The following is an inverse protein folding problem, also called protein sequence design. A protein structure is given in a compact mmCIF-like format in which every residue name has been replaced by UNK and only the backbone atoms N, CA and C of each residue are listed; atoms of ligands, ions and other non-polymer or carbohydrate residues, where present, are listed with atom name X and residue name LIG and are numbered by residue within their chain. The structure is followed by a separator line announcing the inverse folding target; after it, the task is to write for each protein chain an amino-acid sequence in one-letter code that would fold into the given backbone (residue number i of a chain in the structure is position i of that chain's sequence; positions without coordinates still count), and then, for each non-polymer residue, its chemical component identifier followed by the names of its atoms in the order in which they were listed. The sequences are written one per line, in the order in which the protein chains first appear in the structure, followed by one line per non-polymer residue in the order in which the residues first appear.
data_IF_495465309967
#
_entry.id   IF_495465309967
#
_cell.length_a   1.000
_cell.length_b   1.000
_cell.length_c   1.000
_cell.angle_alpha   90.00
_cell.angle_beta   90.00
_cell.angle_gamma   90.00
#
_symmetry.space_group_name_H-M   'P 1'
#
loop_
_entity.id
_entity.type
_entity.pdbx_description
1 polymer ?
#
# COMPACT_ATOMS: atom_id res chain seq x y z
N UNK A 1 5.31 7.00 37.58
CA UNK A 1 4.26 6.09 37.78
C UNK A 1 4.28 4.84 36.61
N UNK A 2 4.83 3.79 36.73
CA UNK A 2 4.54 2.56 35.85
C UNK A 2 2.93 2.36 35.35
N UNK A 3 2.95 3.21 34.29
CA UNK A 3 1.39 2.79 33.34
C UNK A 3 1.50 1.14 33.95
N UNK A 4 0.82 0.46 34.10
CA UNK A 4 0.67 -1.08 33.89
C UNK A 4 0.16 -1.16 32.53
N UNK A 5 0.53 -1.64 31.43
CA UNK A 5 0.59 -1.55 29.97
C UNK A 5 -0.38 -2.98 30.40
N UNK A 6 -1.70 -2.20 29.97
CA UNK A 6 -3.22 -3.48 30.02
C UNK A 6 -3.05 -3.51 28.52
N UNK A 7 -3.01 -5.15 28.44
CA UNK A 7 -2.51 -5.91 27.06
C UNK A 7 -4.09 -6.43 26.89
N UNK A 8 -4.67 -5.40 25.74
CA UNK A 8 -5.99 -5.76 25.41
C UNK A 8 -6.11 -7.17 24.57
N UNK A 9 -6.90 -8.08 24.73
CA UNK A 9 -6.85 -9.29 24.13
C UNK A 9 -7.86 -9.30 22.63
N UNK A 10 -8.70 -8.25 23.33
CA UNK A 10 -9.62 -8.46 21.45
C UNK A 10 -8.96 -7.97 20.61
N UNK A 11 -7.71 -7.73 20.54
CA UNK A 11 -6.83 -7.46 19.53
C UNK A 11 -6.66 -8.85 18.50
N UNK A 12 -6.58 -9.97 19.36
CA UNK A 12 -6.41 -11.06 18.59
C UNK A 12 -7.36 -12.06 18.61
N UNK A 13 -7.70 -12.65 17.18
CA UNK A 13 -8.63 -13.32 16.98
C UNK A 13 -8.33 -14.99 16.63
N UNK A 14 -8.80 -15.14 17.15
CA UNK A 14 -7.89 -16.95 16.91
C UNK A 14 -9.62 -17.74 16.05
N UNK A 15 -9.32 -17.69 14.75
CA UNK A 15 -10.05 -18.74 14.01
C UNK A 15 -9.10 -19.59 13.92
N UNK A 16 -8.71 -20.38 14.24
CA UNK A 16 -7.55 -21.73 14.36
C UNK A 16 -8.56 -22.44 15.38
N UNK A 17 -8.22 -24.05 15.11
CA UNK A 17 -8.83 -24.88 15.79
C UNK A 17 -8.04 -25.29 16.90
N UNK A 18 -6.78 -24.50 17.20
CA UNK A 18 -5.88 -24.69 18.12
C UNK A 18 -6.18 -23.78 19.61
N UNK A 19 -6.31 -24.59 20.21
CA UNK A 19 -6.22 -23.76 21.77
C UNK A 19 -5.35 -22.91 22.00
N UNK A 20 -5.43 -21.75 22.38
CA UNK A 20 -3.87 -20.66 22.66
C UNK A 20 -4.38 -20.22 24.01
N UNK A 21 -3.56 -20.58 25.08
CA UNK A 21 -3.77 -19.58 26.50
C UNK A 21 -4.14 -18.41 26.55
N UNK A 22 -4.61 -17.70 27.42
CA UNK A 22 -4.73 -16.49 27.68
C UNK A 22 -3.41 -15.74 27.85
N UNK A 23 -2.59 -15.66 28.17
CA UNK A 23 -1.27 -15.60 28.62
C UNK A 23 -0.34 -15.53 26.90
N UNK A 24 -0.66 -16.82 26.14
CA UNK A 24 -0.06 -16.82 24.65
C UNK A 24 -0.74 -15.68 24.14
N UNK A 25 -1.95 -15.79 24.08
CA UNK A 25 -2.84 -14.11 23.20
C UNK A 25 -2.55 -13.14 23.59
N UNK A 26 -2.00 -13.13 24.87
CA UNK A 26 -1.88 -11.52 25.77
C UNK A 26 -0.53 -11.09 25.28
N UNK A 27 0.77 -12.20 25.02
CA UNK A 27 1.91 -12.38 24.27
C UNK A 27 1.61 -11.57 22.33
N UNK A 28 0.77 -12.69 22.12
CA UNK A 28 0.91 -12.23 20.61
C UNK A 28 0.28 -11.03 20.15
N UNK A 29 -0.64 -10.32 21.10
CA UNK A 29 -1.78 -9.26 21.14
C UNK A 29 -0.26 -8.05 21.50
N UNK A 30 0.64 -8.35 22.02
CA UNK A 30 1.69 -7.09 21.79
C UNK A 30 2.14 -6.17 20.00
N UNK A 31 1.62 -7.10 19.56
CA UNK A 31 1.88 -6.83 18.01
C UNK A 31 2.74 -7.22 17.40
N UNK A 32 2.65 -7.52 16.08
CA UNK A 32 3.39 -7.83 14.72
C UNK A 32 4.63 -7.26 14.34
N UNK A 33 4.71 -6.17 14.56
CA UNK A 33 5.83 -4.85 14.70
C UNK A 33 6.38 -4.89 16.30
N UNK A 34 5.76 -5.24 17.21
CA UNK A 34 6.65 -5.28 18.68
C UNK A 34 7.67 -5.84 18.39
N UNK A 35 9.07 -5.46 19.00
CA UNK A 35 10.28 -5.92 18.77
C UNK A 35 10.74 -6.05 19.93
N UNK A 36 11.27 -7.25 20.85
CA UNK A 36 11.97 -7.61 21.97
C UNK A 36 13.25 -6.80 21.86
N UNK A 37 13.26 -6.51 23.15
CA UNK A 37 14.71 -5.54 23.31
C UNK A 37 15.89 -6.41 22.96
N UNK A 38 16.57 -6.20 22.10
CA UNK A 38 17.92 -6.90 21.18
C UNK A 38 18.66 -7.05 22.49
N UNK A 39 19.26 -8.33 21.73
CA UNK A 39 20.35 -8.83 23.34
C UNK A 39 21.94 -8.68 21.97
N UNK A 40 21.99 -8.24 20.96
CA UNK A 40 22.94 -8.36 20.22
C UNK A 40 22.63 -7.36 19.20
N UNK A 41 23.83 -6.38 18.34
CA UNK A 41 23.55 -5.85 17.44
C UNK A 41 24.59 -6.28 16.38
N UNK A 42 23.50 -6.18 15.33
CA UNK A 42 23.97 -7.22 14.00
C UNK A 42 24.53 -5.79 13.23
N UNK A 43 25.98 -5.68 13.32
CA UNK A 43 26.72 -4.52 12.67
C UNK A 43 26.79 -4.83 11.49
N UNK A 44 26.44 -5.52 10.52
CA UNK A 44 26.54 -5.13 9.06
C UNK A 44 25.23 -5.06 8.57
N UNK A 45 24.36 -5.14 9.00
CA UNK A 45 23.42 -4.87 9.22
C UNK A 45 22.81 -3.41 8.87
N UNK A 46 23.65 -3.07 10.45
CA UNK A 46 23.52 -1.70 10.53
C UNK A 46 23.86 -1.09 9.70
N UNK A 47 25.34 -1.13 9.80
CA UNK A 47 26.39 -0.39 8.63
C UNK A 47 25.32 -0.60 7.30
N UNK A 48 24.83 -1.33 6.50
CA UNK A 48 24.60 -1.63 5.03
C UNK A 48 23.08 -0.45 5.19
N UNK A 49 22.52 -0.53 6.39
CA UNK A 49 20.84 0.30 6.29
C UNK A 49 21.58 1.60 6.16
N UNK A 50 21.88 2.29 6.80
CA UNK A 50 22.92 3.26 7.18
C UNK A 50 23.27 3.63 5.82
N UNK A 51 24.46 3.69 5.26
CA UNK A 51 24.71 3.09 3.46
C UNK A 51 23.89 3.19 2.86
N UNK A 52 22.83 2.56 3.03
CA UNK A 52 21.56 2.27 2.05
C UNK A 52 20.84 3.83 2.10
N UNK A 53 20.63 4.19 3.43
CA UNK A 53 20.07 5.57 3.44
C UNK A 53 20.82 6.60 2.99
N UNK A 54 21.87 6.74 3.60
CA UNK A 54 22.90 7.80 3.17
C UNK A 54 23.43 7.86 1.47
N UNK A 55 22.78 6.76 0.79
CA UNK A 55 22.82 7.08 -0.86
C UNK A 55 22.87 8.19 -1.49
N UNK A 56 22.03 8.99 -1.17
CA UNK A 56 21.77 10.72 -2.12
C UNK A 56 22.08 11.75 -1.41
N UNK A 57 22.63 11.39 0.08
CA UNK A 57 23.11 12.31 1.17
C UNK A 57 24.53 13.04 0.42
N UNK A 58 24.82 14.78 0.63
CA UNK A 58 26.31 15.08 0.18
C UNK A 58 27.07 14.43 1.32
N UNK A 59 28.27 14.53 0.40
CA UNK A 59 29.53 13.55 1.13
C UNK A 59 29.74 13.66 2.68
N UNK A 60 30.10 15.54 3.04
CA UNK A 60 30.15 15.37 4.35
C UNK A 60 29.38 15.29 5.14
N UNK A 61 27.81 14.76 5.04
CA UNK A 61 26.74 14.30 6.01
C UNK A 61 27.28 12.64 5.63
N UNK A 62 27.62 12.35 4.77
CA UNK A 62 27.85 10.61 5.12
C UNK A 62 28.81 10.53 5.31
N UNK A 63 30.27 10.83 5.93
CA UNK A 63 31.48 11.07 6.65
C UNK A 63 30.81 11.48 8.04
N UNK A 64 30.18 12.18 8.30
CA UNK A 64 29.95 12.41 9.66
C UNK A 64 28.50 11.36 10.08
N UNK A 65 28.13 10.93 9.30
CA UNK A 65 26.46 9.98 9.84
C UNK A 65 27.55 8.65 10.24
N UNK A 66 28.29 8.02 9.10
CA UNK A 66 29.69 6.98 9.29
C UNK A 66 30.17 6.78 10.47
N UNK A 67 30.82 8.21 10.67
CA UNK A 67 31.46 8.45 12.57
C UNK A 67 30.58 8.60 13.23
N UNK A 68 29.38 8.94 13.28
CA UNK A 68 28.53 8.29 14.56
C UNK A 68 28.10 7.07 14.65
N UNK A 69 27.65 6.59 13.62
CA UNK A 69 27.37 4.95 13.43
C UNK A 69 28.68 3.91 14.09
N UNK A 70 29.90 4.40 13.54
CA UNK A 70 31.03 4.12 13.97
C UNK A 70 31.34 4.25 15.43
N UNK A 71 30.66 5.02 16.28
CA UNK A 71 30.71 5.26 17.37
C UNK A 71 30.15 4.65 18.32
N UNK A 72 28.73 4.62 17.32
CA UNK A 72 27.51 4.25 18.45
C UNK A 72 27.71 2.59 18.65
N UNK A 73 28.34 1.88 17.09
CA UNK A 73 28.62 0.78 17.19
C UNK A 73 29.45 0.06 18.86
N UNK A 74 30.50 0.73 18.26
CA UNK A 74 31.55 0.89 18.89
C UNK A 74 31.22 1.08 20.79
N UNK A 75 30.18 1.55 21.10
CA UNK A 75 29.60 2.28 22.09
C UNK A 75 28.94 0.99 22.82
N UNK A 76 28.14 0.91 22.23
CA UNK A 76 26.91 -0.26 22.19
C UNK A 76 26.96 -1.13 22.82
N UNK A 77 26.25 -0.74 23.99
CA UNK A 77 26.04 -2.14 25.53
C UNK A 77 25.05 -2.53 25.38
N UNK A 78 24.69 -4.03 26.30
CA UNK A 78 23.58 -4.94 26.30
C UNK A 78 22.71 -4.34 26.96
N UNK A 79 21.21 -3.41 26.34
CA UNK A 79 20.39 -3.30 27.67
C UNK A 79 20.27 -3.54 28.48
N UNK A 80 19.90 -3.43 29.58
CA UNK A 80 19.70 -3.67 31.11
C UNK A 80 18.33 -3.70 31.57
N UNK A 81 17.64 -2.89 30.93
CA UNK A 81 16.09 -3.53 30.65
C UNK A 81 15.38 -3.55 29.63
N UNK A 82 14.67 -4.90 29.94
CA UNK A 82 13.93 -5.97 28.59
C UNK A 82 12.94 -5.16 28.73
N UNK A 83 12.17 -5.31 27.63
CA UNK A 83 10.53 -4.81 27.10
C UNK A 83 9.95 -5.92 27.30
N UNK A 84 10.12 -7.31 27.27
CA UNK A 84 9.81 -8.47 27.78
C UNK A 84 10.11 -9.23 29.22
N UNK A 85 9.63 -10.19 29.70
CA UNK A 85 10.02 -11.19 30.78
C UNK A 85 10.23 -12.73 30.31
N UNK A 86 10.59 -13.60 31.01
CA UNK A 86 11.47 -14.56 31.16
C UNK A 86 10.09 -15.62 30.88
N UNK A 87 8.84 -15.35 30.98
CA UNK A 87 7.89 -16.19 30.91
C UNK A 87 7.01 -15.97 29.54
N UNK A 88 7.09 -14.83 29.09
CA UNK A 88 6.72 -14.23 27.78
C UNK A 88 7.88 -14.34 26.50
N UNK A 89 9.07 -14.33 27.09
CA UNK A 89 10.17 -15.12 26.25
C UNK A 89 9.70 -17.06 25.78
N UNK A 90 9.52 -17.60 26.53
CA UNK A 90 9.26 -19.11 27.17
C UNK A 90 7.55 -19.08 26.16
N UNK A 91 6.90 -18.14 26.16
CA UNK A 91 5.32 -18.58 25.30
C UNK A 91 5.75 -18.03 23.60
N UNK A 92 6.78 -17.25 23.46
CA UNK A 92 6.91 -16.70 22.40
C UNK A 92 7.47 -17.74 21.31
N UNK A 93 8.09 -19.03 22.33
CA UNK A 93 8.86 -20.16 21.73
C UNK A 93 8.09 -21.32 21.75
N UNK A 94 7.16 -21.36 22.67
CA UNK A 94 6.15 -22.49 22.42
C UNK A 94 5.37 -21.94 21.19
N UNK A 95 4.87 -21.01 21.18
CA UNK A 95 3.84 -20.66 19.97
C UNK A 95 4.75 -20.47 18.43
N UNK A 96 6.15 -20.26 18.61
CA UNK A 96 6.54 -20.41 17.44
C UNK A 96 6.94 -22.56 16.80
N UNK A 97 6.91 -23.32 18.12
CA UNK A 97 6.94 -24.02 18.20
C UNK A 97 5.83 -24.93 17.30
N UNK A 98 4.46 -24.19 17.63
CA UNK A 98 3.54 -24.54 16.74
C UNK A 98 3.14 -25.10 15.20
N UNK A 99 3.20 -25.58 14.84
CA UNK A 99 3.94 -25.56 13.15
C UNK A 99 2.71 -25.57 12.12
N UNK A 100 1.38 -26.12 12.77
CA UNK A 100 0.10 -25.45 12.30
C UNK A 100 -0.90 -24.77 12.12
N UNK A 101 -0.27 -23.62 12.70
CA UNK A 101 -1.10 -21.94 12.47
C UNK A 101 -0.19 -20.97 11.61
N UNK A 102 -0.27 -20.45 11.53
CA UNK A 102 -0.43 -19.32 10.65
C UNK A 102 -0.93 -17.92 11.39
N UNK A 103 0.22 -17.07 12.05
CA UNK A 103 -0.17 -15.59 12.54
C UNK A 103 -0.29 -14.72 11.60
N UNK A 104 -1.25 -13.90 11.45
CA UNK A 104 -1.31 -12.54 10.27
C UNK A 104 -1.67 -11.49 10.75
N UNK A 105 -2.01 -10.26 10.00
CA UNK A 105 -2.63 -9.21 10.39
C UNK A 105 -4.02 -9.28 9.68
N UNK A 106 -4.90 -8.86 10.18
CA UNK A 106 -6.29 -8.65 8.93
C UNK A 106 -5.88 -7.50 8.27
N UNK A 107 -7.13 -7.21 6.91
CA UNK A 107 -6.83 -6.24 6.31
C UNK A 107 -7.47 -5.00 6.82
N UNK A 108 -8.36 -5.24 7.39
CA UNK A 108 -9.08 -3.94 8.19
C UNK A 108 -8.70 -3.80 9.85
N UNK A 109 -8.37 -2.81 9.95
CA UNK A 109 -8.74 -2.11 11.54
C UNK A 109 -7.87 -3.13 12.56
N UNK A 110 -6.32 -3.89 11.99
CA UNK A 110 -5.01 -4.20 12.66
C UNK A 110 -4.36 -4.93 13.69
N UNK A 111 -6.16 -5.82 14.16
CA UNK A 111 -6.22 -6.93 14.61
C UNK A 111 -4.96 -8.24 14.29
N UNK A 112 -4.87 -9.22 14.95
CA UNK A 112 -3.88 -9.65 15.11
C UNK A 112 -5.04 -11.04 14.04
N UNK A 113 -4.56 -12.18 13.42
CA UNK A 113 -5.54 -13.20 13.29
C UNK A 113 -4.53 -14.73 13.60
N UNK A 114 -4.94 -15.61 14.36
CA UNK A 114 -4.49 -16.64 14.33
C UNK A 114 -5.34 -17.69 13.38
N UNK A 115 -4.87 -18.53 12.08
CA UNK A 115 -5.45 -19.43 11.47
C UNK A 115 -4.46 -20.80 11.22
N UNK A 116 -5.58 -21.91 11.04
CA UNK A 116 -5.32 -22.73 10.56
C UNK A 116 -4.35 -22.56 9.19
N UNK A 117 -2.78 -23.52 9.42
CA UNK A 117 -2.08 -23.35 8.35
C UNK A 117 -2.40 -23.88 7.13
N UNK A 118 -3.33 -24.75 7.21
CA UNK A 118 -3.80 -25.40 5.64
C UNK A 118 -5.02 -24.63 5.01
N UNK A 119 -5.85 -24.60 6.07
CA UNK A 119 -7.19 -23.03 5.57
C UNK A 119 -6.75 -21.87 5.27
N UNK A 120 -5.21 -21.29 5.77
CA UNK A 120 -4.68 -20.23 4.86
C UNK A 120 -3.95 -20.20 3.99
N UNK A 121 -3.64 -21.49 3.39
CA UNK A 121 -3.04 -21.78 2.17
C UNK A 121 -3.63 -21.92 1.00
N UNK A 122 -4.89 -22.77 1.31
CA UNK A 122 -5.96 -23.31 0.79
C UNK A 122 -6.84 -22.03 0.16
N UNK A 123 -7.04 -21.06 0.77
CA UNK A 123 -7.47 -19.32 0.82
C UNK A 123 -6.70 -18.31 0.10
N UNK A 124 -5.37 -18.85 -0.46
CA UNK A 124 -4.72 -18.23 -1.11
C UNK A 124 -4.52 -18.88 -2.07
N UNK A 125 -4.16 -19.86 -2.26
CA UNK A 125 -4.68 -20.69 -4.23
C UNK A 125 -6.02 -20.53 -4.50
N UNK A 126 -7.08 -20.92 -3.95
CA UNK A 126 -8.31 -19.94 -4.25
C UNK A 126 -8.79 -18.97 -5.18
N UNK A 127 -7.41 -17.94 -4.49
CA UNK A 127 -7.59 -16.84 -4.96
C UNK A 127 -6.23 -16.59 -6.47
N UNK A 128 -5.25 -17.40 -6.19
CA UNK A 128 -3.99 -17.38 -7.22
C UNK A 128 -4.73 -18.30 -8.61
N UNK A 129 -5.74 -19.58 -8.02
CA UNK A 129 -6.31 -19.97 -8.96
C UNK A 129 -7.16 -19.04 -10.22
N UNK A 130 -7.44 -17.75 -10.27
CA UNK A 130 -8.29 -16.86 -10.55
C UNK A 130 -7.39 -16.53 -12.43
N UNK A 131 -7.76 -17.63 -13.01
CA UNK A 131 -7.01 -17.66 -14.92
C UNK A 131 -7.30 -16.51 -15.10
N UNK A 132 -8.17 -15.19 -14.90
CA UNK A 132 -8.24 -14.20 -15.51
C UNK A 132 -6.91 -13.11 -14.61
N UNK A 133 -6.84 -13.61 -13.38
CA UNK A 133 -5.84 -12.58 -12.82
C UNK A 133 -4.24 -12.84 -12.58
N UNK A 134 -3.76 -14.31 -12.11
CA UNK A 134 -2.74 -14.79 -12.49
C UNK A 134 -2.39 -15.68 -13.50
N UNK A 135 -1.48 -16.10 -13.41
CA UNK A 135 -1.15 -17.49 -14.43
C UNK A 135 0.15 -18.37 -13.53
N UNK A 136 0.41 -19.65 -13.41
CA UNK A 136 1.90 -20.14 -12.84
C UNK A 136 2.47 -20.44 -14.10
N UNK A 137 3.33 -19.95 -13.31
CA UNK A 137 4.79 -20.31 -14.17
C UNK A 137 5.44 -21.75 -13.49
N UNK A 138 5.81 -22.02 -14.84
CA UNK A 138 6.47 -23.78 -14.28
C UNK A 138 8.20 -23.49 -13.85
N UNK A 139 8.54 -22.56 -14.35
CA UNK A 139 10.29 -22.22 -13.58
C UNK A 139 10.27 -20.69 -13.33
N UNK A 140 11.31 -20.49 -12.17
CA UNK A 140 11.48 -19.42 -11.51
C UNK A 140 11.80 -18.48 -12.79
N UNK A 141 11.54 -17.27 -13.25
CA UNK A 141 11.75 -16.28 -14.25
C UNK A 141 12.91 -15.15 -13.38
N UNK A 142 13.15 -15.61 -12.42
CA UNK A 142 14.50 -14.76 -11.57
C UNK A 142 15.36 -14.23 -12.93
N UNK A 143 16.27 -14.65 -13.11
CA UNK A 143 17.63 -15.16 -13.95
C UNK A 143 17.35 -14.63 -15.18
N UNK A 144 16.03 -14.67 -15.94
CA UNK A 144 15.55 -14.19 -17.31
C UNK A 144 15.50 -12.28 -17.27
N UNK A 145 14.56 -12.04 -16.08
CA UNK A 145 14.66 -10.68 -15.46
C UNK A 145 15.67 -10.14 -15.44
N UNK A 146 16.22 -10.85 -14.86
CA UNK A 146 17.79 -10.27 -14.11
C UNK A 146 18.96 -9.77 -15.15
N UNK A 147 18.66 -10.86 -16.46
CA UNK A 147 19.50 -10.78 -17.71
C UNK A 147 18.80 -9.65 -18.27
N UNK A 148 17.66 -9.39 -18.32
CA UNK A 148 16.51 -8.32 -18.91
C UNK A 148 17.32 -6.82 -18.42
N UNK A 149 17.29 -6.77 -16.84
CA UNK A 149 17.37 -5.81 -16.32
C UNK A 149 18.81 -5.32 -16.51
N UNK A 150 19.98 -6.13 -16.14
CA UNK A 150 21.32 -5.89 -17.00
C UNK A 150 21.41 -5.45 -17.95
N UNK A 151 20.64 -5.70 -19.01
CA UNK A 151 20.51 -5.23 -20.65
C UNK A 151 20.22 -4.02 -20.52
N UNK A 152 19.25 -3.61 -20.05
CA UNK A 152 18.59 -2.49 -20.05
C UNK A 152 19.54 -1.36 -19.10
N UNK A 153 20.36 -1.39 -18.27
CA UNK A 153 20.62 -0.58 -17.76
C UNK A 153 22.00 -0.38 -18.26
N UNK A 154 22.72 -1.53 -18.54
CA UNK A 154 24.06 -1.64 -19.09
C UNK A 154 24.25 -0.69 -20.49
N UNK A 155 22.90 -0.58 -21.41
CA UNK A 155 22.71 0.22 -22.81
C UNK A 155 22.76 1.94 -22.20
N UNK A 156 21.94 1.90 -20.41
CA UNK A 156 22.05 3.21 -20.28
C UNK A 156 23.17 3.82 -19.46
N UNK A 157 23.92 2.92 -19.41
CA UNK A 157 25.33 3.29 -18.94
C UNK A 157 26.17 3.60 -19.97
N UNK A 158 26.32 2.54 -21.43
CA UNK A 158 27.01 2.97 -22.39
C UNK A 158 26.64 4.54 -23.07
N UNK A 159 25.38 4.65 -23.07
CA UNK A 159 24.82 6.27 -23.34
C UNK A 159 24.79 7.09 -22.18
N UNK A 160 25.91 6.69 -21.39
CA UNK A 160 26.60 7.59 -20.44
C UNK A 160 25.09 8.63 -19.62
N UNK A 161 23.76 7.76 -19.45
CA UNK A 161 23.00 8.53 -19.10
C UNK A 161 22.70 7.93 -17.21
N UNK A 162 23.24 6.81 -16.98
CA UNK A 162 23.59 6.94 -15.65
C UNK A 162 25.14 6.83 -15.32
N UNK A 163 25.37 6.49 -14.05
CA UNK A 163 26.60 6.03 -13.53
C UNK A 163 26.80 5.12 -12.90
N UNK A 164 28.05 4.44 -13.00
CA UNK A 164 28.34 2.92 -12.79
C UNK A 164 27.61 3.08 -11.13
N UNK A 165 27.85 3.75 -10.33
CA UNK A 165 27.23 3.43 -8.81
C UNK A 165 25.87 3.23 -9.43
N UNK A 166 24.79 4.31 -10.05
CA UNK A 166 23.43 4.06 -10.31
C UNK A 166 23.45 2.62 -11.06
N UNK A 167 24.43 2.44 -11.35
CA UNK A 167 24.04 0.85 -12.47
C UNK A 167 24.04 -0.07 -10.96
N UNK A 168 25.03 -0.23 -10.21
CA UNK A 168 25.95 -0.85 -9.41
C UNK A 168 24.38 -0.79 -8.44
N UNK A 169 23.48 -0.06 -7.85
CA UNK A 169 22.20 -0.17 -7.54
C UNK A 169 21.07 -0.57 -8.20
N UNK A 170 21.11 -0.36 -9.38
CA UNK A 170 19.73 -0.92 -10.24
C UNK A 170 20.06 -2.48 -10.11
N UNK A 171 20.98 -2.85 -10.07
CA UNK A 171 21.39 -4.63 -10.18
C UNK A 171 22.00 -4.88 -9.00
N UNK A 172 21.71 -4.58 -7.59
CA UNK A 172 22.60 -5.07 -6.78
C UNK A 172 21.23 -5.84 -5.87
N UNK A 173 20.10 -6.34 -6.27
CA UNK A 173 19.41 -7.10 -5.63
C UNK A 173 18.30 -8.33 -6.75
N UNK A 174 18.80 -9.85 -6.32
CA UNK A 174 18.67 -10.78 -6.74
C UNK A 174 17.03 -11.61 -6.24
N UNK A 175 16.45 -11.23 -4.78
CA UNK A 175 15.98 -11.64 -4.35
C UNK A 175 14.54 -11.61 -4.84
N UNK A 176 13.80 -13.09 -4.80
CA UNK A 176 12.55 -13.35 -5.29
C UNK A 176 11.24 -12.65 -4.50
N UNK A 177 10.44 -11.88 -5.14
CA UNK A 177 9.25 -11.90 -4.34
C UNK A 177 8.45 -12.55 -3.64
N UNK A 178 8.13 -12.70 -2.47
CA UNK A 178 6.62 -13.50 -2.11
C UNK A 178 5.73 -12.84 -1.22
N UNK A 179 4.61 -13.75 -1.35
CA UNK A 179 3.20 -12.74 -1.08
C UNK A 179 3.07 -13.37 0.07
N UNK A 180 1.95 -12.21 1.22
CA UNK A 180 1.14 -12.69 2.44
C UNK A 180 -0.42 -12.42 1.81
N UNK A 181 -1.06 -13.53 2.82
CA UNK A 181 -2.76 -12.99 2.81
C UNK A 181 -2.58 -12.56 4.06
N UNK A 182 -3.76 -11.09 3.93
CA UNK A 182 -4.65 -10.64 4.80
C UNK A 182 -5.65 -10.90 4.75
N UNK A 183 -6.61 -11.59 6.05
CA UNK A 183 -8.00 -12.33 6.06
C UNK A 183 -9.08 -10.44 6.16
N UNK A 184 -9.86 -10.80 5.54
CA UNK A 184 -10.67 -10.04 5.26
C UNK A 184 -12.35 -10.33 6.56
N UNK A 185 -11.94 -9.91 7.59
CA UNK A 185 -12.72 -10.46 8.65
C UNK A 185 -14.24 -9.43 8.76
N UNK A 186 -14.06 -8.73 7.86
CA UNK A 186 -15.13 -8.15 7.83
C UNK A 186 -16.49 -8.25 6.56
N UNK A 187 -16.24 -9.47 6.15
CA UNK A 187 -16.60 -9.84 5.11
C UNK A 187 -17.29 -11.67 5.46
N UNK A 188 -18.41 -11.93 5.35
CA UNK A 188 -18.61 -13.53 5.49
C UNK A 188 -17.99 -14.54 5.23
N UNK A 189 -17.22 -14.62 4.25
CA UNK A 189 -16.52 -16.05 4.06
C UNK A 189 -14.66 -15.50 4.33
N UNK A 190 -14.73 -13.96 4.90
CA UNK A 190 -13.31 -14.10 5.00
C UNK A 190 -12.41 -13.63 3.97
N UNK A 191 -12.47 -13.50 2.72
CA UNK A 191 -11.74 -13.38 1.86
C UNK A 191 -10.33 -12.78 1.73
N UNK A 192 -9.11 -13.70 1.33
CA UNK A 192 -8.22 -12.64 1.32
C UNK A 192 -7.62 -11.93 0.43
N UNK A 193 -6.82 -10.74 1.02
CA UNK A 193 -6.22 -10.21 0.24
C UNK A 193 -4.79 -9.82 -0.05
N UNK A 194 -3.99 -10.60 -1.30
CA UNK A 194 -3.34 -10.58 -1.42
C UNK A 194 -2.09 -9.89 -1.71
N UNK A 195 -1.11 -9.36 -1.09
CA UNK A 195 -0.07 -8.32 -0.98
C UNK A 195 1.52 -8.79 -1.67
N UNK A 196 2.32 -8.50 -2.42
CA UNK A 196 3.29 -8.71 -3.09
C UNK A 196 4.25 -7.82 -2.26
N UNK A 197 4.84 -8.75 -1.17
CA UNK A 197 6.47 -8.30 -0.68
C UNK A 197 7.34 -7.82 -1.61
N UNK A 198 6.75 -6.61 -2.75
CA UNK A 198 8.07 -6.28 -3.59
C UNK A 198 9.62 -5.48 -2.95
N UNK A 199 9.24 -5.07 -1.71
CA UNK A 199 10.42 -4.68 -1.02
C UNK A 199 11.79 -5.83 -0.76
N UNK A 200 13.10 -4.92 -1.12
CA UNK A 200 14.15 -5.30 -1.32
C UNK A 200 14.26 -6.64 -2.60
N UNK A 201 13.41 -6.64 -3.47
CA UNK A 201 13.64 -7.58 -4.34
C UNK A 201 13.82 -6.91 -6.00
N UNK A 202 14.05 -8.09 -6.96
CA UNK A 202 15.08 -7.82 -8.11
C UNK A 202 14.39 -6.48 -8.62
N UNK A 203 13.07 -6.21 -8.76
CA UNK A 203 12.49 -5.39 -9.30
C UNK A 203 12.47 -4.12 -8.30
N UNK A 204 12.78 -3.99 -7.29
CA UNK A 204 12.47 -2.63 -6.14
C UNK A 204 13.38 -1.56 -6.70
N UNK A 205 14.81 -2.09 -7.21
CA UNK A 205 15.93 -1.03 -7.45
C UNK A 205 15.14 0.32 -8.36
N UNK A 206 14.40 -0.86 -9.44
CA UNK A 206 14.15 0.55 -10.37
C UNK A 206 12.83 1.13 -10.08
N UNK A 207 11.88 0.33 -9.44
CA UNK A 207 10.31 0.67 -8.86
C UNK A 207 10.82 2.20 -8.51
N UNK A 208 11.72 2.28 -7.78
CA UNK A 208 12.25 3.55 -6.71
C UNK A 208 13.01 4.31 -7.46
N UNK A 209 13.81 4.14 -8.60
CA UNK A 209 14.15 4.89 -9.45
C UNK A 209 13.55 5.56 -10.16
N UNK A 210 12.47 4.95 -10.97
CA UNK A 210 11.62 5.59 -12.00
C UNK A 210 10.39 6.69 -11.06
N UNK A 211 10.27 6.11 -9.77
CA UNK A 211 9.44 6.46 -8.46
C UNK A 211 10.40 8.11 -8.06
N UNK A 212 11.54 8.06 -8.13
CA UNK A 212 12.00 9.72 -8.01
C UNK A 212 11.75 10.28 -9.34
N UNK A 213 11.85 10.02 -10.46
CA UNK A 213 11.63 10.79 -11.21
C UNK A 213 9.75 11.37 -11.56
N UNK A 214 8.57 10.17 -11.50
CA UNK A 214 7.33 10.87 -11.63
C UNK A 214 6.83 11.35 -10.14
N UNK A 215 7.56 10.91 -9.27
CA UNK A 215 6.34 11.53 -7.68
C UNK A 215 6.23 12.71 -7.70
N UNK A 216 6.69 13.47 -8.49
CA UNK A 216 6.10 15.01 -8.38
C UNK A 216 5.37 15.46 -9.68
N UNK A 217 4.84 14.43 -10.49
CA UNK A 217 3.46 14.05 -11.14
C UNK A 217 2.33 14.00 -10.24
N UNK A 218 2.41 14.41 -8.88
CA UNK A 218 1.38 13.82 -7.69
C UNK A 218 0.96 15.25 -7.45
N UNK A 219 1.54 16.27 -8.01
CA UNK A 219 1.01 18.06 -7.55
C UNK A 219 0.26 18.32 -8.51
N UNK A 220 0.30 17.54 -9.77
CA UNK A 220 -0.76 18.05 -10.88
C UNK A 220 -1.94 17.52 -10.84
N UNK A 221 -2.34 17.00 -9.71
CA UNK A 221 -3.81 15.88 -9.59
C UNK A 221 -4.30 16.55 -8.98
N UNK A 222 -5.63 16.91 -9.16
CA UNK A 222 -6.62 17.55 -8.51
C UNK A 222 -7.76 16.83 -7.85
N UNK A 223 -7.96 17.22 -6.56
CA UNK A 223 -9.36 16.43 -5.53
C UNK A 223 -8.34 15.21 -5.20
N UNK A 224 -6.91 14.78 -5.17
CA UNK A 224 -6.80 13.80 -4.35
C UNK A 224 -6.53 13.80 -2.80
N UNK A 225 -6.75 13.51 -2.07
CA UNK A 225 -6.80 13.43 -0.66
C UNK A 225 -5.57 12.34 -0.41
N UNK A 226 -4.60 12.58 0.61
CA UNK A 226 -3.24 11.90 1.03
C UNK A 226 -3.34 11.64 2.01
N UNK A 227 -4.54 11.54 3.12
CA UNK A 227 -4.92 11.30 4.07
C UNK A 227 -6.20 11.58 5.01
N UNK A 228 -6.60 10.85 6.01
CA UNK A 228 -7.66 11.53 6.66
C UNK A 228 -7.60 13.87 7.37
N UNK A 229 -6.35 13.46 8.06
CA UNK A 229 -6.04 14.81 8.29
C UNK A 229 -5.69 15.72 7.06
N UNK A 230 -5.46 15.08 6.21
CA UNK A 230 -5.22 16.10 4.64
C UNK A 230 -6.87 16.66 4.42
N UNK A 231 -7.81 15.23 4.60
CA UNK A 231 -9.00 15.71 4.16
C UNK A 231 -9.95 16.32 4.66
N UNK A 232 -9.87 16.45 6.53
CA UNK A 232 -10.60 17.37 7.31
C UNK A 232 -10.09 18.37 7.09
N UNK A 233 -8.91 18.83 6.73
CA UNK A 233 -8.83 20.62 6.56
C UNK A 233 -9.74 20.95 4.78
N UNK A 234 -9.30 20.13 3.80
CA UNK A 234 -10.19 20.28 2.69
C UNK A 234 -11.40 20.52 2.56
N UNK A 235 -12.34 19.40 3.33
CA UNK A 235 -13.31 19.42 3.48
C UNK A 235 -14.20 20.57 4.59
N UNK A 236 -13.44 21.65 5.49
CA UNK A 236 -14.14 22.27 5.95
C UNK A 236 -14.57 23.42 5.26
N UNK A 237 -13.54 23.63 4.36
CA UNK A 237 -13.72 24.68 3.59
C UNK A 237 -15.11 24.79 2.25
N UNK A 238 -15.34 23.29 2.16
CA UNK A 238 -16.46 23.05 1.33
C UNK A 238 -17.77 23.63 1.63
N UNK A 239 -18.31 24.37 0.25
CA UNK A 239 -20.50 24.66 0.51
C UNK A 239 -20.96 24.25 0.27
N UNK A 240 -21.91 23.72 0.43
CA UNK A 240 -22.86 22.61 0.15
C UNK A 240 -24.26 23.64 -0.41
N UNK A 241 -25.06 23.48 -1.68
CA UNK A 241 -26.49 24.10 -1.96
C UNK A 241 -27.39 23.23 -1.38
N UNK A 242 -28.96 23.99 -0.99
CA UNK A 242 -29.77 23.04 -0.36
C UNK A 242 -29.81 22.33 -0.87
N UNK A 243 -29.83 22.05 -2.43
CA UNK A 243 -30.64 21.03 -3.46
C UNK A 243 -29.43 20.40 -3.47
N UNK A 244 -28.04 20.12 -3.05
CA UNK A 244 -27.20 19.12 -3.11
C UNK A 244 -26.92 18.15 -1.85
N UNK A 245 -26.26 16.92 -2.06
CA UNK A 245 -26.33 15.62 -1.45
C UNK A 245 -25.04 14.98 -1.71
N UNK A 246 -24.65 14.79 0.11
CA UNK A 246 -23.07 13.79 0.05
C UNK A 246 -23.45 12.49 -0.61
N UNK A 247 -22.49 12.12 -1.50
CA UNK A 247 -22.58 10.69 -1.97
C UNK A 247 -20.99 10.17 -2.04
N UNK A 248 -20.69 8.91 -1.61
CA UNK A 248 -19.42 8.31 -1.96
C UNK A 248 -19.49 6.98 -2.94
N UNK A 249 -18.66 6.88 -3.75
CA UNK A 249 -18.33 6.40 -4.74
C UNK A 249 -17.07 5.38 -4.05
N UNK A 250 -17.25 3.84 -4.42
CA UNK A 250 -16.02 3.00 -4.14
C UNK A 250 -15.55 2.37 -5.42
N UNK A 251 -14.48 2.29 -6.00
CA UNK A 251 -13.84 1.79 -6.93
C UNK A 251 -14.09 0.12 -6.57
N UNK A 252 -14.31 -0.82 -7.61
CA UNK A 252 -14.36 -2.04 -7.03
C UNK A 252 -12.68 -2.84 -7.68
N UNK A 253 -11.78 -3.37 -6.29
CA UNK A 253 -10.77 -3.72 -6.98
C UNK A 253 -9.90 -2.77 -7.75
N UNK A 254 -9.64 -1.68 -7.32
CA UNK A 254 -8.89 -0.59 -8.01
C UNK A 254 -7.12 -1.29 -8.83
N UNK A 255 -6.21 -1.58 -7.72
CA UNK A 255 -5.25 -1.89 -8.38
C UNK A 255 -5.05 -3.22 -9.27
N UNK A 256 -6.21 -4.18 -9.51
CA UNK A 256 -5.82 -5.58 -10.61
C UNK A 256 -6.88 -4.92 -11.71
N UNK A 257 -7.65 -3.96 -11.74
CA UNK A 257 -8.56 -3.24 -12.46
C UNK A 257 -8.48 -2.39 -13.55
N UNK A 258 -6.69 -1.86 -12.95
CA UNK A 258 -6.35 -0.96 -13.94
C UNK A 258 -5.03 -1.38 -15.10
N UNK A 259 -5.34 -1.50 -16.06
CA UNK A 259 -4.73 -1.31 -17.42
C UNK A 259 -3.50 -1.09 -17.23
N UNK A 260 -1.83 -2.19 -16.57
CA UNK A 260 -0.69 -1.46 -16.77
C UNK A 260 -0.23 -0.65 -18.42
N UNK A 261 -0.39 -0.91 -19.27
CA UNK A 261 0.33 -0.32 -20.68
C UNK A 261 -0.54 0.56 -20.71
N UNK A 262 -1.65 1.24 -20.43
CA UNK A 262 -2.65 2.18 -20.12
C UNK A 262 -2.15 3.44 -19.50
N UNK A 263 -1.90 2.93 -18.35
CA UNK A 263 -1.39 3.84 -16.93
C UNK A 263 -0.02 3.98 -17.46
N UNK A 264 1.13 3.52 -18.05
CA UNK A 264 2.09 3.40 -18.31
C UNK A 264 2.39 4.73 -19.70
N UNK A 265 1.31 4.86 -20.55
CA UNK A 265 1.25 5.27 -21.39
C UNK A 265 0.37 6.95 -20.90
N UNK A 266 -0.10 6.83 -20.14
CA UNK A 266 -1.08 8.25 -19.61
C UNK A 266 0.35 8.72 -18.72
N UNK A 267 1.10 7.99 -18.16
CA UNK A 267 2.27 8.70 -17.11
C UNK A 267 3.14 9.18 -18.08
N UNK A 268 3.54 8.80 -18.98
CA UNK A 268 4.62 9.28 -20.08
C UNK A 268 3.88 10.73 -20.65
N UNK A 269 2.91 10.47 -21.44
CA UNK A 269 1.68 11.45 -21.54
C UNK A 269 2.18 13.12 -20.68
N UNK A 270 1.58 12.70 -19.51
CA UNK A 270 1.92 13.71 -18.39
C UNK A 270 3.60 14.33 -18.35
N UNK A 271 4.15 13.62 -18.25
CA UNK A 271 5.65 13.84 -18.15
C UNK A 271 6.25 14.27 -19.26
N UNK A 272 5.62 14.43 -20.27
CA UNK A 272 6.18 15.55 -21.21
C UNK A 272 5.47 16.44 -21.37
N UNK A 273 4.43 16.58 -21.54
CA UNK A 273 3.22 17.81 -20.71
C UNK A 273 3.87 18.80 -19.54
N UNK A 274 4.60 18.21 -18.56
CA UNK A 274 5.03 18.81 -17.61
C UNK A 274 6.89 19.23 -18.16
N UNK A 275 7.32 19.24 -18.85
CA UNK A 275 8.63 19.36 -19.11
C UNK A 275 9.57 18.45 -18.22
N UNK A 276 9.57 17.85 -17.18
CA UNK A 276 10.20 17.71 -16.34
C UNK A 276 11.30 16.35 -16.94
N UNK A 277 11.09 15.86 -18.24
CA UNK A 277 12.09 15.22 -18.80
C UNK A 277 12.52 15.94 -19.62
N UNK A 278 13.06 17.14 -19.93
CA UNK A 278 13.27 17.74 -20.87
C UNK A 278 15.01 18.11 -19.80
N UNK A 279 15.00 18.28 -18.23
CA UNK A 279 16.18 18.31 -17.26
C UNK A 279 16.96 16.83 -17.33
N UNK A 280 16.38 15.97 -17.54
CA UNK A 280 16.79 14.11 -17.81
C UNK A 280 17.64 13.80 -18.51
N UNK A 281 18.52 13.29 -18.23
CA UNK A 281 19.45 12.49 -19.66
C UNK A 281 18.55 10.97 -20.24
N UNK A 282 17.21 10.92 -19.71
CA UNK A 282 16.05 10.42 -19.98
C UNK A 282 15.47 10.33 -21.27
N UNK A 283 15.10 9.63 -22.22
CA UNK A 283 13.93 9.45 -23.21
C UNK A 283 12.67 8.76 -22.87
N UNK A 284 11.54 9.44 -23.03
CA UNK A 284 10.38 8.50 -22.96
C UNK A 284 10.20 6.91 -23.44
N UNK A 285 11.18 6.88 -24.47
CA UNK A 285 11.20 5.29 -24.37
C UNK A 285 12.52 4.40 -22.77
N UNK A 286 12.84 5.22 -22.55
CA UNK A 286 14.22 4.53 -21.81
C UNK A 286 13.02 4.71 -20.37
N UNK A 287 12.08 5.33 -20.00
CA UNK A 287 11.17 5.65 -19.09
C UNK A 287 10.10 4.76 -19.78
N UNK A 288 9.60 4.67 -20.19
CA UNK A 288 8.85 3.20 -20.54
C UNK A 288 9.65 1.48 -20.97
N UNK A 289 10.51 1.48 -21.26
CA UNK A 289 11.05 -0.01 -21.16
C UNK A 289 11.28 -0.07 -19.71
N UNK A 290 12.00 0.94 -18.12
CA UNK A 290 11.94 0.46 -17.06
C UNK A 290 10.94 0.62 -16.22
N UNK A 291 9.64 1.08 -16.88
CA UNK A 291 7.88 0.92 -16.29
C UNK A 291 7.91 -0.07 -16.38
N UNK A 292 7.60 -0.69 -18.07
CA UNK A 292 7.34 -2.15 -18.19
C UNK A 292 8.46 -3.16 -17.15
N UNK A 293 9.74 -3.25 -17.43
CA UNK A 293 10.70 -4.05 -16.59
C UNK A 293 10.13 -4.14 -15.03
N UNK A 294 9.67 -2.96 -14.37
CA UNK A 294 9.19 -2.67 -13.05
C UNK A 294 7.80 -3.37 -12.53
N UNK A 295 6.82 -3.47 -13.91
CA UNK A 295 5.01 -3.53 -13.55
C UNK A 295 5.10 -4.77 -13.99
N UNK A 296 5.43 -5.19 -15.62
CA UNK A 296 5.39 -6.20 -16.28
C UNK A 296 5.68 -8.05 -15.91
N UNK A 297 6.49 -7.44 -14.85
CA UNK A 297 7.55 -8.71 -14.15
C UNK A 297 6.93 -9.12 -12.62
N UNK A 298 6.00 -8.75 -12.63
CA UNK A 298 5.04 -9.00 -11.45
C UNK A 298 5.12 -10.83 -11.01
N UNK A 299 5.80 -11.60 -10.32
CA UNK A 299 5.83 -12.59 -10.23
C UNK A 299 6.13 -12.93 -8.86
N UNK A 300 5.53 -14.03 -8.26
CA UNK A 300 6.28 -14.50 -6.80
C UNK A 300 6.24 -15.72 -6.53
N UNK A 301 6.71 -16.53 -5.53
CA UNK A 301 6.76 -17.81 -5.17
C UNK A 301 5.46 -17.51 -3.97
N UNK A 302 4.68 -18.96 -4.28
CA UNK A 302 3.76 -19.51 -2.83
C UNK A 302 3.58 -20.87 -3.00
N UNK A 303 4.18 -21.04 -1.92
CA UNK A 303 3.97 -22.79 -1.64
C UNK A 303 4.44 -23.66 -2.40
N UNK A 304 6.03 -23.70 -3.04
CA UNK A 304 7.10 -24.20 -3.73
C UNK A 304 6.60 -23.42 -5.36
N UNK A 305 5.12 -23.27 -5.92
CA UNK A 305 5.17 -22.62 -7.08
C UNK A 305 5.08 -21.23 -7.24
N UNK A 306 5.49 -20.81 -8.84
CA UNK A 306 5.23 -19.50 -9.22
C UNK A 306 4.14 -19.03 -9.57
N UNK A 307 4.12 -18.05 -9.55
CA UNK A 307 2.75 -17.34 -10.33
C UNK A 307 3.44 -15.62 -10.79
N UNK A 308 2.19 -15.46 -11.66
CA UNK A 308 3.20 -14.12 -12.25
C UNK A 308 1.31 -13.48 -12.51
N UNK A 309 1.44 -11.95 -12.26
CA UNK A 309 0.42 -11.68 -12.25
C UNK A 309 -0.13 -11.17 -13.70
N UNK A 310 -1.31 -11.52 -14.24
CA UNK A 310 -1.32 -11.20 -15.73
C UNK A 310 -1.74 -9.71 -16.01
N UNK A 311 -2.81 -8.86 -14.68
CA UNK A 311 -3.24 -7.77 -15.42
C UNK A 311 -3.49 -6.78 -14.05
N UNK A 312 -4.10 -5.66 -14.24
CA UNK A 312 -3.45 -5.24 -12.81
C UNK A 312 -2.40 -4.76 -12.36
N UNK A 313 -2.23 -3.68 -11.78
CA UNK A 313 -1.18 -2.60 -11.06
C UNK A 313 -0.56 -3.70 -9.43
N UNK A 314 0.50 -4.20 -9.61
CA UNK A 314 1.03 -5.05 -8.44
C UNK A 314 0.96 -4.66 -7.66
N UNK A 315 0.26 -4.97 -6.71
CA UNK A 315 0.17 -4.61 -5.17
C UNK A 315 1.28 -4.51 -4.55
N UNK A 316 1.72 -3.78 -3.83
CA UNK A 316 3.18 -3.61 -3.07
C UNK A 316 4.48 -3.17 -4.12
N UNK A 317 4.22 -3.04 -5.31
CA UNK A 317 5.24 -2.05 -6.02
C UNK A 317 4.75 -0.81 -6.04
N UNK A 318 6.33 0.02 -5.25
CA UNK A 318 6.03 1.56 -5.24
C UNK A 318 6.01 2.21 -6.13
N UNK A 319 5.55 2.13 -7.46
CA UNK A 319 5.20 2.59 -8.17
C UNK A 319 3.72 2.33 -8.62
N UNK A 320 2.96 1.63 -8.11
CA UNK A 320 1.41 1.43 -8.57
C UNK A 320 0.51 2.37 -7.59
N UNK A 321 0.71 3.10 -6.89
CA UNK A 321 -0.13 3.74 -6.06
C UNK A 321 -0.03 5.56 -7.40
N UNK A 322 0.96 5.89 -7.34
CA UNK A 322 1.25 6.82 -8.24
C UNK A 322 0.60 6.51 -9.78
N UNK A 323 0.90 5.24 -10.29
CA UNK A 323 0.28 5.18 -11.74
C UNK A 323 -1.50 4.95 -11.49
N UNK A 324 -1.72 4.45 -10.52
CA UNK A 324 -3.56 4.41 -9.93
C UNK A 324 -4.16 5.75 -10.00
N UNK A 325 -3.13 6.57 -9.53
CA UNK A 325 -3.83 8.24 -9.15
C UNK A 325 -3.48 8.71 -10.43
N UNK A 326 -2.79 8.69 -11.16
CA UNK A 326 -2.38 9.16 -12.79
C UNK A 326 -3.36 8.44 -12.85
N UNK A 327 -3.70 7.52 -13.50
CA UNK A 327 -4.79 6.74 -14.37
C UNK A 327 -6.13 7.14 -13.83
N UNK A 328 -6.78 7.24 -12.58
CA UNK A 328 -7.36 7.78 -12.33
C UNK A 328 -8.17 9.09 -12.34
N UNK A 329 -7.15 9.67 -12.36
CA UNK A 329 -7.37 11.18 -12.81
C UNK A 329 -7.56 11.65 -14.08
N UNK A 330 -6.95 10.57 -15.30
CA UNK A 330 -7.41 10.83 -16.63
C UNK A 330 -9.11 9.77 -16.87
N UNK A 331 -8.69 9.07 -16.30
CA UNK A 331 -10.50 8.41 -16.20
C UNK A 331 -11.55 9.38 -15.62
N UNK A 332 -11.37 10.28 -14.25
CA UNK A 332 -12.44 11.48 -14.16
C UNK A 332 -12.58 12.32 -15.14
N UNK A 333 -11.70 12.68 -15.50
CA UNK A 333 -11.64 13.65 -16.60
C UNK A 333 -12.36 13.42 -17.76
N UNK A 334 -12.31 11.95 -17.99
CA UNK A 334 -12.85 11.59 -19.67
C UNK A 334 -14.47 10.57 -19.54
N UNK A 335 -14.45 10.37 -17.56
CA UNK A 335 -16.12 9.38 -17.62
C UNK A 335 -16.75 10.15 -16.52
N UNK A 336 -15.94 10.69 -15.69
CA UNK A 336 -17.04 11.49 -14.44
C UNK A 336 -17.56 12.86 -14.49
N UNK A 337 -17.67 13.37 -15.46
CA UNK A 337 -17.80 15.01 -16.01
C UNK A 337 -19.19 15.16 -15.23
N UNK A 338 -20.52 14.71 -14.50
CA UNK A 338 -21.00 15.21 -13.80
C UNK A 338 -21.45 15.39 -12.92
N UNK A 339 -20.03 14.59 -12.28
CA UNK A 339 -19.54 15.23 -10.65
C UNK A 339 -18.05 15.22 -10.54
N UNK A 340 -17.41 15.57 -11.56
CA UNK A 340 -16.08 15.81 -11.34
C UNK A 340 -16.16 17.90 -11.58
N UNK A 341 -16.48 18.11 -10.40
CA UNK A 341 -16.69 19.49 -10.10
C UNK A 341 -15.79 20.02 -8.98
N UNK A 342 -15.02 21.19 -9.35
CA UNK A 342 -13.84 21.52 -8.40
C UNK A 342 -14.39 21.68 -7.12
N UNK A 343 -13.60 21.61 -5.72
CA UNK A 343 -14.00 21.55 -4.51
C UNK A 343 -15.38 20.96 -4.03
N UNK A 344 -15.78 19.63 -4.90
CA UNK A 344 -16.75 18.82 -4.44
C UNK A 344 -16.63 18.07 -5.08
N UNK A 345 -15.54 16.95 -5.38
CA UNK A 345 -15.21 15.79 -5.49
C UNK A 345 -13.13 15.68 -4.75
N UNK A 346 -13.33 14.37 -3.78
CA UNK A 346 -12.09 14.19 -3.10
C UNK A 346 -12.10 12.74 -3.45
N UNK A 347 -11.00 12.48 -3.96
CA UNK A 347 -10.85 10.96 -3.59
C UNK A 347 -9.36 10.38 -3.47
N UNK A 348 -9.47 9.32 -2.34
CA UNK A 348 -8.44 8.69 -1.46
C UNK A 348 -8.35 6.95 -2.23
N UNK A 349 -7.29 6.72 -2.86
CA UNK A 349 -7.45 5.30 -3.21
C UNK A 349 -8.19 5.22 -4.33
N UNK A 350 -9.08 4.50 -3.64
CA UNK A 350 -10.50 3.58 -4.33
C UNK A 350 -11.78 4.08 -4.09
N UNK A 351 -11.65 4.99 -2.79
CA UNK A 351 -12.73 5.46 -2.18
C UNK A 351 -12.83 7.05 -2.91
N UNK A 352 -14.19 7.53 -3.21
CA UNK A 352 -14.57 8.75 -3.62
C UNK A 352 -15.76 9.60 -3.21
N UNK A 353 -15.43 10.89 -2.30
CA UNK A 353 -16.72 11.20 -2.14
C UNK A 353 -16.76 12.43 -3.16
N UNK A 354 -18.23 12.78 -2.81
CA UNK A 354 -18.48 13.61 -4.09
C UNK A 354 -20.20 14.47 -3.38
N UNK A 355 -19.84 15.50 -3.88
CA UNK A 355 -21.35 16.87 -3.45
C UNK A 355 -21.75 16.84 -5.07
N UNK A 356 -23.08 16.43 -4.62
CA UNK A 356 -24.03 16.47 -6.36
C UNK A 356 -25.27 16.50 -5.88
N UNK A 357 -25.91 17.08 -7.17
CA UNK A 357 -27.37 17.45 -6.97
C UNK A 357 -28.45 16.10 -7.47
N UNK A 358 -27.89 15.13 -7.93
CA UNK A 358 -28.39 13.83 -7.93
C UNK A 358 -28.67 13.46 -6.56
N UNK A 359 -29.99 13.22 -7.04
CA UNK A 359 -30.84 11.69 -5.76
C UNK A 359 -30.54 10.74 -5.96
N UNK A 360 -31.08 9.79 -4.89
CA UNK A 360 -30.78 8.62 -4.73
C UNK A 360 -30.53 7.75 -6.26
N UNK A 361 -31.79 7.88 -6.54
CA UNK A 361 -32.25 7.03 -8.02
C UNK A 361 -31.56 7.39 -9.22
N UNK A 362 -30.78 8.65 -9.09
CA UNK A 362 -30.33 9.49 -10.20
C UNK A 362 -28.79 9.05 -9.82
N UNK A 363 -28.26 9.13 -8.80
CA UNK A 363 -27.13 8.19 -8.81
C UNK A 363 -26.68 7.01 -9.01
N UNK A 364 -27.58 5.92 -8.38
CA UNK A 364 -28.00 4.73 -9.13
C UNK A 364 -27.86 4.43 -10.62
N UNK A 365 -28.50 5.67 -11.22
CA UNK A 365 -28.22 5.19 -12.62
C UNK A 365 -27.07 5.62 -13.44
N UNK A 366 -26.83 6.68 -12.48
CA UNK A 366 -24.84 7.52 -12.85
C UNK A 366 -24.15 5.97 -12.87
N UNK A 367 -24.04 5.58 -11.41
CA UNK A 367 -23.35 4.34 -11.45
C UNK A 367 -23.73 3.20 -12.14
N UNK A 368 -24.83 2.46 -12.77
CA UNK A 368 -25.05 1.84 -13.61
C UNK A 368 -24.71 2.26 -15.31
N UNK A 369 -24.54 3.54 -15.41
CA UNK A 369 -23.90 3.96 -16.69
C UNK A 369 -22.31 4.22 -16.51
N UNK A 370 -21.70 3.87 -15.40
CA UNK A 370 -20.27 4.31 -15.45
C UNK A 370 -20.20 2.84 -15.08
N UNK A 371 -20.77 1.89 -15.01
CA UNK A 371 -20.63 0.41 -14.86
C UNK A 371 -20.53 -0.49 -16.54
N UNK A 372 -21.54 0.26 -17.67
CA UNK A 372 -21.69 0.26 -18.86
C UNK A 372 -20.40 0.44 -19.52
N UNK A 373 -19.60 1.52 -19.03
CA UNK A 373 -18.58 2.15 -19.52
C UNK A 373 -17.55 1.02 -20.08
N UNK A 374 -16.95 0.67 -21.40
CA UNK A 374 -16.13 -0.61 -21.57
C UNK A 374 -15.00 -0.38 -20.79
N UNK A 375 -14.21 -1.39 -20.07
CA UNK A 375 -13.10 -1.29 -19.49
C UNK A 375 -13.34 -2.33 -18.00
N UNK A 376 -12.37 -1.90 -16.99
CA UNK A 376 -12.77 -3.20 -15.71
C UNK A 376 -12.37 -2.34 -14.54
N UNK A 377 -13.39 -0.95 -14.78
CA UNK A 377 -13.01 -0.19 -13.56
C UNK A 377 -14.59 0.01 -13.45
N UNK A 378 -14.72 -0.50 -11.80
CA UNK A 378 -16.20 -0.13 -11.87
C UNK A 378 -16.45 0.12 -10.13
N UNK A 379 -17.65 0.84 -9.57
CA UNK A 379 -18.28 1.17 -8.88
C UNK A 379 -19.54 1.07 -8.18
N UNK A 380 -19.50 0.92 -7.14
CA UNK A 380 -20.43 1.27 -6.13
C UNK A 380 -20.43 2.32 -5.55
N UNK A 381 -21.90 2.55 -4.87
CA UNK A 381 -22.35 3.87 -4.39
C UNK A 381 -22.88 3.69 -3.09
N UNK A 382 -22.78 4.94 -2.28
CA UNK A 382 -23.52 5.16 -1.51
C UNK A 382 -23.96 6.72 -1.08
N UNK A 383 -25.46 6.23 -0.98
CA UNK A 383 -25.68 8.06 -0.47
C UNK A 383 -26.04 8.28 0.85
N UNK A 384 -25.86 9.31 0.95
CA UNK A 384 -26.08 10.33 2.32
C UNK A 384 -27.00 9.50 3.27
N UNK A 385 -27.28 9.28 4.49
CA UNK A 385 -28.87 8.63 5.37
C UNK A 385 -28.93 9.82 6.61
N UNK A 386 -30.16 10.21 6.85
CA UNK A 386 -30.45 11.02 8.04
C UNK A 386 -29.03 11.97 7.79
N UNK A 387 -28.63 12.83 6.80
CA UNK A 387 -27.72 13.93 6.59
C UNK A 387 -26.36 13.82 6.53
N UNK A 388 -26.10 12.37 6.73
CA UNK A 388 -24.85 11.60 7.19
C UNK A 388 -24.50 10.69 6.18
N UNK A 389 -22.50 10.68 6.27
CA UNK A 389 -22.06 9.71 5.28
C UNK A 389 -20.32 9.54 5.77
N UNK A 390 -20.61 8.52 5.85
CA UNK A 390 -19.05 8.16 6.06
C UNK A 390 -17.70 8.17 5.54
N UNK A 391 -16.73 8.72 5.22
CA UNK A 391 -15.75 8.70 4.34
C UNK A 391 -14.57 8.71 5.02
N UNK A 392 -13.66 7.49 4.52
CA UNK A 392 -12.29 7.62 5.40
C UNK A 392 -12.57 6.97 7.27
N UNK A 393 -11.72 7.87 7.52
CA UNK A 393 -11.93 7.54 9.25
C UNK A 393 -13.01 9.04 9.98
N UNK A 394 -13.96 9.17 9.51
CA UNK A 394 -14.87 10.53 9.54
C UNK A 394 -16.33 10.40 8.76
N UNK A 395 -17.32 11.02 9.61
CA UNK A 395 -18.45 10.65 9.74
C UNK A 395 -18.88 12.54 9.14
N UNK A 396 -19.75 12.80 7.96
CA UNK A 396 -19.81 13.77 7.81
C UNK A 396 -21.48 14.22 8.10
N UNK A 397 -21.61 15.22 8.75
CA UNK A 397 -23.11 15.75 9.23
C UNK A 397 -23.44 17.09 8.29
N UNK A 398 -24.42 17.15 7.39
CA UNK A 398 -24.92 18.23 7.11
C UNK A 398 -25.56 18.88 8.41
N UNK A 399 -25.65 20.33 8.70
CA UNK A 399 -26.41 21.16 9.37
C UNK A 399 -26.41 22.41 8.98
N UNK A 400 -27.73 22.59 9.25
CA UNK A 400 -28.41 24.20 8.14
C UNK A 400 -27.99 25.22 10.02
N UNK A 401 -27.06 25.99 9.16
CA UNK A 401 -27.46 27.33 10.42
C UNK A 401 -27.08 28.20 9.59
N UNK A 402 -27.59 29.48 10.07
CA UNK A 402 -28.35 30.40 9.35
C UNK A 402 -28.36 30.67 8.21
N UNK A 403 -29.34 29.80 7.67
CA UNK A 403 -29.54 29.54 6.08
C UNK A 403 -28.35 28.26 5.31
N UNK A 404 -26.98 28.40 5.93
CA UNK A 404 -26.18 28.00 5.05
C UNK A 404 -25.84 26.39 5.66
N UNK A 405 -25.80 25.81 4.44
CA UNK A 405 -24.85 24.37 5.20
C UNK A 405 -23.89 23.91 5.62
N UNK A 406 -23.27 23.73 6.63
CA UNK A 406 -22.19 23.25 7.08
C UNK A 406 -21.90 22.07 7.78
N UNK A 407 -20.95 21.37 7.15
CA UNK A 407 -20.32 19.96 7.19
C UNK A 407 -19.83 19.89 8.68
N UNK A 408 -20.38 19.17 9.49
CA UNK A 408 -19.40 18.99 10.88
C UNK A 408 -19.11 17.15 10.88
N UNK A 409 -17.97 17.46 11.07
CA UNK A 409 -17.22 16.31 10.94
C UNK A 409 -16.76 15.91 12.43
N UNK A 410 -16.92 14.40 12.52
CA UNK A 410 -16.53 12.94 14.06
C UNK A 410 -15.36 12.50 13.07
N UNK A 411 -15.23 11.84 14.39
CA UNK A 411 -14.03 10.71 13.60
C UNK A 411 -15.30 9.43 14.01
N UNK A 412 -15.07 8.48 12.65
CA UNK A 412 -15.71 7.26 12.97
C UNK A 412 -14.74 5.89 12.91
N UNK A 413 -14.71 4.87 13.79
CA UNK A 413 -14.50 3.59 13.56
C UNK A 413 -14.90 2.93 13.30
N UNK A 414 -14.35 1.71 12.28
CA UNK A 414 -15.44 0.30 12.08
C UNK A 414 -15.23 -0.49 13.18
N UNK A 415 -16.53 -1.18 13.64
CA UNK A 415 -16.44 -2.56 14.46
C UNK A 415 -15.18 -3.21 14.92
N UNK A 416 -14.41 -3.62 13.53
CA UNK A 416 -13.13 -3.97 13.70
C UNK A 416 -12.02 -3.35 14.01
N UNK A 417 -12.13 -2.01 14.80
CA UNK A 417 -10.98 -1.70 14.89
C UNK A 417 -10.67 -1.95 15.86
N UNK A 418 -8.68 -2.29 16.04
CA UNK A 418 -8.02 -2.76 17.09
C UNK A 418 -7.88 -1.39 18.30
N UNK A 419 -8.07 -0.28 17.76
CA UNK A 419 -7.94 0.88 18.80
C UNK A 419 -6.31 1.21 19.07
N UNK A 420 -5.52 0.44 18.01
CA UNK A 420 -4.29 1.12 18.10
C UNK A 420 -4.04 2.47 17.56
N UNK A 421 -3.35 3.49 18.01
CA UNK A 421 -2.75 4.49 17.50
C UNK A 421 -1.52 4.39 17.26
N UNK A 422 -0.33 3.66 17.73
CA UNK A 422 0.84 3.60 17.55
C UNK A 422 1.05 1.98 18.35
N UNK A 423 2.34 0.91 17.45
CA UNK A 423 3.13 0.69 18.49
C UNK A 423 4.56 0.64 18.21
#
# INVERSE_FOLDING_TARGET
MNSKITYDISNVINISKIHLSQEQLKVISKGLKFVPTPTSINTITTVVNCEKSLFSTPKLTKSAAISEISTFIQKWRKPTKFNINKEEAKLLKEIKSIENIVIVQADKGGKIVVMNKNYYFNKIEEKLNDLNVYEQVKKDPTTIIKTEINKQVTKMLNQNKITDQTKYYLTSIDDLPKIRGQPKLHKIVTPMRIVTCSRDTITSPISQFIFRIIKELRTTLSGVVCNTSNFVKIIADAKLNQDEHLASLDIQDLYTNIPVSKAIDITLKRLDESKKLDNLPFTKTDIKELLNLALKNSYFQFNGKFYKQKTGLPMGNTLSPILADIYMDEYKKQHLHEVNIPNKIWRYVDDILIITKMNKPQLEKYVLYLNKIRGTIKFTSEFEQNDQINYLDTMLTKKLINNEIILKIRWFRKNTAADRLLN
#
